data_IF_143973361120
#
_entry.id   IF_143973361120
#
_cell.length_a   1.000
_cell.length_b   1.000
_cell.length_c   1.000
_cell.angle_alpha   90.00
_cell.angle_beta   90.00
_cell.angle_gamma   90.00
#
_symmetry.space_group_name_H-M   'P 1'
#
loop_
_entity.id
_entity.type
_entity.pdbx_description
1 polymer ?
#
# COMPACT_ATOMS: atom_id res chain seq x y z
N UNK A 1 -11.66 20.44 -6.39
CA UNK A 1 -12.01 18.33 -6.30
C UNK A 1 -10.88 18.56 -5.35
N UNK A 2 -11.27 17.44 -4.50
CA UNK A 2 -9.81 16.75 -3.43
C UNK A 2 -9.67 15.38 -4.36
N UNK A 3 -8.45 15.60 -4.25
CA UNK A 3 -7.91 14.36 -4.83
C UNK A 3 -7.20 12.86 -3.76
N UNK A 4 -7.31 12.17 -4.18
CA UNK A 4 -6.68 11.28 -3.36
C UNK A 4 -5.73 10.28 -4.35
N UNK A 5 -4.61 10.22 -4.39
CA UNK A 5 -3.44 9.71 -5.31
C UNK A 5 -3.40 8.08 -4.60
N UNK A 6 -3.40 8.24 -3.17
CA UNK A 6 -3.34 6.61 -2.10
C UNK A 6 -4.34 6.04 -2.83
N UNK A 7 -5.78 6.46 -2.34
CA UNK A 7 -7.03 5.94 -2.90
C UNK A 7 -7.16 5.03 -4.55
N UNK A 8 -6.43 6.23 -5.46
CA UNK A 8 -6.45 5.93 -6.79
C UNK A 8 -5.74 4.88 -6.97
N UNK A 9 -4.16 4.63 -6.30
CA UNK A 9 -3.33 3.67 -6.00
C UNK A 9 -4.14 2.13 -5.80
N UNK A 10 -4.35 2.57 -4.50
CA UNK A 10 -5.15 0.72 -4.13
C UNK A 10 -6.67 0.57 -5.37
N UNK A 11 -7.02 1.54 -5.66
CA UNK A 11 -8.15 1.47 -6.51
C UNK A 11 -7.71 0.83 -7.84
N UNK A 12 -6.65 1.06 -8.23
CA UNK A 12 -5.79 0.27 -9.36
C UNK A 12 -5.46 -0.99 -9.64
N UNK A 13 -4.82 -0.94 -8.47
CA UNK A 13 -4.45 -2.61 -7.92
C UNK A 13 -5.59 -3.43 -7.66
N UNK A 14 -6.65 -2.89 -6.81
CA UNK A 14 -7.75 -3.98 -6.79
C UNK A 14 -8.20 -4.14 -7.79
N UNK A 15 -8.71 -2.96 -8.98
CA UNK A 15 -9.51 -3.09 -10.49
C UNK A 15 -8.87 -4.52 -11.43
N UNK A 16 -7.19 -4.14 -11.38
CA UNK A 16 -6.40 -5.10 -12.07
C UNK A 16 -6.67 -6.56 -11.61
N UNK A 17 -6.75 -6.57 -10.17
CA UNK A 17 -6.69 -8.06 -9.22
C UNK A 17 -8.10 -8.42 -9.48
N UNK A 18 -9.49 -8.07 -9.90
CA UNK A 18 -10.58 -8.42 -10.28
C UNK A 18 -10.74 -8.76 -12.05
N UNK A 19 -10.25 -7.72 -12.41
CA UNK A 19 -9.91 -8.68 -14.43
C UNK A 19 -8.55 -9.79 -14.50
N UNK A 20 -7.95 -10.12 -13.39
CA UNK A 20 -7.04 -11.14 -12.67
C UNK A 20 -5.90 -10.71 -13.79
N UNK A 21 -5.62 -9.39 -13.87
CA UNK A 21 -4.54 -9.02 -14.47
C UNK A 21 -3.04 -9.16 -13.95
N UNK A 22 -2.09 -9.70 -14.68
CA UNK A 22 -1.03 -9.94 -14.39
C UNK A 22 -0.19 -8.65 -13.31
N UNK A 23 -0.18 -7.68 -14.45
CA UNK A 23 1.06 -6.44 -14.38
C UNK A 23 -0.47 -5.44 -14.03
N UNK A 24 0.55 -4.44 -13.28
CA UNK A 24 -0.57 -2.88 -13.18
C UNK A 24 0.67 -1.88 -13.50
N UNK A 25 0.04 -0.85 -13.87
CA UNK A 25 0.81 0.73 -14.17
C UNK A 25 -0.18 1.56 -13.40
N UNK A 26 1.22 1.96 -12.57
CA UNK A 26 1.00 3.62 -11.86
C UNK A 26 1.59 4.35 -12.19
N UNK A 27 0.91 5.76 -12.03
CA UNK A 27 1.71 6.96 -12.52
C UNK A 27 2.40 7.21 -10.72
N UNK A 28 3.76 7.43 -10.89
CA UNK A 28 5.12 7.22 -9.63
C UNK A 28 4.61 8.86 -9.08
N UNK A 29 4.64 8.55 -7.65
CA UNK A 29 5.32 9.63 -6.80
C UNK A 29 6.29 8.64 -5.51
N UNK A 30 6.83 9.09 -5.36
CA UNK A 30 7.55 9.11 -3.62
C UNK A 30 7.01 8.06 -2.96
N UNK A 31 5.98 8.48 -2.73
CA UNK A 31 5.49 7.87 -1.40
C UNK A 31 4.28 6.89 -2.13
N UNK A 32 3.99 6.89 -3.62
CA UNK A 32 3.66 5.29 -3.82
C UNK A 32 4.47 4.25 -4.27
N UNK A 33 5.52 4.62 -4.69
CA UNK A 33 7.02 3.92 -4.66
C UNK A 33 7.34 3.54 -3.15
N UNK A 34 7.25 4.29 -2.08
CA UNK A 34 7.62 3.65 -0.65
C UNK A 34 6.51 2.48 -0.76
N UNK A 35 4.72 2.75 -0.67
CA UNK A 35 4.60 1.83 -0.69
C UNK A 35 4.46 0.24 -1.38
N UNK A 36 4.69 0.71 -2.63
CA UNK A 36 4.96 -0.32 -3.35
C UNK A 36 6.41 -1.22 -3.05
N UNK A 37 7.48 -0.69 -2.42
CA UNK A 37 8.77 -1.50 -2.18
C UNK A 37 8.20 -2.56 -0.41
N UNK A 38 7.40 -1.57 0.23
CA UNK A 38 6.82 -2.43 1.25
C UNK A 38 5.44 -3.52 1.13
N UNK A 39 5.05 -3.61 0.13
CA UNK A 39 4.02 -4.63 -0.41
C UNK A 39 4.76 -5.61 -0.64
N UNK A 40 6.15 -5.24 -1.26
CA UNK A 40 6.98 -6.35 -1.87
C UNK A 40 7.82 -7.34 -0.87
N UNK A 41 8.07 -6.24 0.21
CA UNK A 41 8.97 -7.00 1.29
C UNK A 41 8.06 -7.55 2.07
N UNK A 42 6.77 -7.40 2.02
CA UNK A 42 5.73 -8.38 2.57
C UNK A 42 5.48 -9.51 2.06
N UNK A 43 5.66 -9.72 0.70
CA UNK A 43 4.85 -10.98 0.30
C UNK A 43 3.73 -10.44 -0.63
N UNK A 44 3.18 -8.92 -0.14
CA UNK A 44 2.16 -9.49 -1.24
C UNK A 44 2.10 -9.29 -2.60
N UNK A 45 3.11 -8.49 -3.33
CA UNK A 45 3.48 -8.71 -4.78
C UNK A 45 4.43 -9.59 -5.23
N UNK A 46 4.77 -9.99 -6.59
CA UNK A 46 5.94 -11.01 -7.05
C UNK A 46 6.95 -9.72 -7.22
N UNK A 47 6.24 -8.81 -7.78
CA UNK A 47 8.00 -7.73 -8.21
C UNK A 47 7.29 -6.78 -8.87
N UNK A 48 8.17 -5.43 -9.21
CA UNK A 48 7.55 -4.19 -9.52
C UNK A 48 9.24 -3.67 -9.59
N UNK A 49 8.92 -2.36 -10.58
CA UNK A 49 9.91 -2.03 -11.75
C UNK A 49 9.40 -0.33 -11.41
N UNK A 50 10.58 0.71 -11.67
CA UNK A 50 10.15 1.71 -11.69
C UNK A 50 10.79 2.32 -12.70
N UNK A 51 10.02 2.55 -13.62
CA UNK A 51 10.54 3.17 -14.89
C UNK A 51 10.40 5.00 -15.02
N UNK A 52 11.31 5.42 -15.61
CA UNK A 52 11.34 7.25 -15.93
C UNK A 52 10.37 7.75 -16.98
N UNK A 53 9.40 8.01 -17.28
CA UNK A 53 8.84 8.92 -18.09
C UNK A 53 9.31 10.64 -18.63
N UNK A 54 8.55 11.22 -19.37
CA UNK A 54 8.82 12.37 -19.46
C UNK A 54 8.24 13.42 -18.14
N UNK A 55 7.36 12.75 -17.52
CA UNK A 55 6.67 13.71 -16.71
C UNK A 55 6.66 12.61 -14.83
N UNK A 56 6.74 12.12 -14.60
CA UNK A 56 6.75 11.50 -13.30
C UNK A 56 7.49 10.19 -12.90
N UNK A 57 7.06 9.83 -14.23
CA UNK A 57 7.65 8.33 -14.06
C UNK A 57 6.10 7.33 -14.25
N UNK A 58 6.50 5.92 -14.02
CA UNK A 58 5.65 5.19 -14.03
C UNK A 58 6.01 3.85 -13.04
N UNK A 59 4.85 3.19 -12.22
CA UNK A 59 5.25 1.97 -11.45
C UNK A 59 4.57 0.70 -11.97
N UNK A 60 5.38 -0.25 -12.46
CA UNK A 60 5.01 -1.53 -12.67
C UNK A 60 4.97 -2.68 -11.87
N UNK A 61 3.68 -3.21 -11.42
CA UNK A 61 3.45 -3.98 -10.00
C UNK A 61 2.93 -5.78 -11.13
N UNK A 62 3.89 -6.82 -10.87
CA UNK A 62 3.66 -7.82 -11.38
C UNK A 62 3.00 -8.22 -10.20
N UNK A 63 1.46 -8.31 -10.17
CA UNK A 63 0.62 -9.12 -8.90
C UNK A 63 0.89 -10.36 -8.96
N UNK A 64 0.46 -11.02 -7.86
CA UNK A 64 0.78 -12.70 -7.01
C UNK A 64 -0.72 -12.70 -6.97
N UNK A 65 -0.74 -14.41 -7.16
CA UNK A 65 -1.61 -15.25 -7.24
C UNK A 65 -1.96 -16.62 -7.09
N UNK A 66 -2.34 -17.15 -6.35
CA UNK A 66 -2.43 -18.63 -5.58
C UNK A 66 -2.22 -19.03 -7.11
N UNK A 67 -1.75 -20.27 -7.20
CA UNK A 67 -1.34 -21.21 -9.05
C UNK A 67 -2.78 -22.00 -8.72
N UNK A 68 -2.89 -22.31 -7.63
CA UNK A 68 -4.28 -23.55 -7.75
C UNK A 68 -5.40 -22.85 -7.95
N UNK A 69 -5.77 -21.86 -7.09
CA UNK A 69 -6.70 -20.87 -6.22
C UNK A 69 -7.37 -19.88 -7.51
N UNK A 70 -6.05 -19.74 -7.33
CA UNK A 70 -6.36 -18.01 -8.70
C UNK A 70 -6.30 -17.14 -7.92
N UNK A 71 -6.78 -17.28 -6.55
CA UNK A 71 -7.16 -15.60 -5.80
C UNK A 71 -5.65 -14.73 -5.57
N UNK A 72 -5.91 -13.52 -5.21
CA UNK A 72 -4.98 -12.56 -5.71
C UNK A 72 -4.47 -13.01 -4.04
N UNK A 73 -3.33 -12.48 -3.84
CA UNK A 73 -2.40 -12.18 -2.64
C UNK A 73 -2.92 -11.52 -1.47
N UNK A 74 -3.35 -10.23 -2.24
CA UNK A 74 -3.75 -9.09 -1.21
C UNK A 74 -5.73 -9.69 -1.66
N UNK A 75 -5.92 -9.59 -0.66
CA UNK A 75 -7.35 -10.11 -0.24
C UNK A 75 -8.14 -8.32 0.24
N UNK A 76 -7.42 -7.28 0.19
CA UNK A 76 -8.32 -6.51 1.04
C UNK A 76 -7.30 -5.22 0.73
N UNK A 77 -7.57 -4.09 0.03
CA UNK A 77 -6.89 -3.08 0.13
C UNK A 77 -7.86 -1.53 0.77
N UNK A 78 -7.70 -1.31 1.78
CA UNK A 78 -8.77 -0.36 2.49
C UNK A 78 -8.13 0.86 3.22
N UNK A 79 -7.99 1.85 2.44
CA UNK A 79 -7.83 3.52 2.75
C UNK A 79 -8.47 3.96 3.62
N UNK A 80 -7.55 4.52 4.40
CA UNK A 80 -7.74 4.58 6.33
C UNK A 80 -8.06 6.45 6.44
N UNK A 81 -6.82 7.12 6.07
CA UNK A 81 -6.60 8.38 6.03
C UNK A 81 -6.99 8.68 4.67
N UNK A 82 -8.04 9.65 4.55
CA UNK A 82 -8.34 10.49 3.29
C UNK A 82 -8.13 12.03 3.69
N UNK A 83 -8.36 12.63 2.50
CA UNK A 83 -7.69 14.26 2.94
C UNK A 83 -8.40 14.57 3.57
N UNK A 84 -9.72 14.82 3.26
CA UNK A 84 -11.44 15.32 4.32
C UNK A 84 -11.42 15.16 5.74
N UNK A 85 -10.62 13.68 5.88
CA UNK A 85 -10.96 13.42 7.38
C UNK A 85 -9.50 12.29 7.40
N UNK A 86 -8.14 13.52 8.14
CA UNK A 86 -6.99 12.59 8.31
C UNK A 86 -7.05 11.47 9.72
N UNK A 87 -6.29 10.61 9.57
CA UNK A 87 -6.10 9.67 10.98
C UNK A 87 -5.19 9.41 10.88
N UNK A 88 -4.79 9.53 12.59
CA UNK A 88 -3.33 9.41 13.22
C UNK A 88 -3.54 8.63 14.40
N UNK A 89 -2.19 8.02 14.50
CA UNK A 89 -2.33 7.16 15.84
C UNK A 89 -1.05 6.92 16.10
N UNK A 90 -0.96 7.48 17.83
CA UNK A 90 0.33 6.98 18.67
C UNK A 90 1.31 5.82 18.58
N UNK A 91 2.18 5.48 19.03
CA UNK A 91 2.94 4.49 18.83
C UNK A 91 2.35 2.75 19.27
N UNK A 92 1.68 3.18 20.11
CA UNK A 92 0.79 2.12 21.49
C UNK A 92 -0.32 2.09 21.11
N UNK A 93 -1.41 2.57 20.30
CA UNK A 93 -2.54 2.74 19.50
C UNK A 93 -2.81 2.23 18.38
N UNK A 94 -1.70 1.78 18.05
CA UNK A 94 -2.19 0.98 16.20
C UNK A 94 -2.73 -0.50 16.87
N UNK A 95 -4.14 0.00 15.81
CA UNK A 95 -4.95 -1.26 15.83
C UNK A 95 -4.29 -2.13 14.97
N UNK A 96 -4.17 -3.79 15.10
CA UNK A 96 -4.41 -4.61 14.58
C UNK A 96 -4.82 -4.94 13.44
N UNK A 97 -4.35 -4.91 12.43
CA UNK A 97 -5.15 -5.33 10.98
C UNK A 97 -5.35 -7.07 10.66
N UNK A 98 -6.16 -7.80 10.96
CA UNK A 98 -6.76 -8.69 10.69
C UNK A 98 -6.00 -9.62 11.84
N UNK A 99 -5.82 -9.36 12.70
CA UNK A 99 -5.57 -9.92 14.32
C UNK A 99 -3.64 -10.15 13.64
N UNK A 100 -3.02 -9.11 13.03
CA UNK A 100 -1.67 -9.07 13.03
C UNK A 100 -1.35 -9.81 11.96
N UNK A 101 -2.22 -9.90 10.92
CA UNK A 101 -2.33 -11.17 9.50
C UNK A 101 -2.05 -9.69 8.77
N UNK A 102 -2.57 -8.94 8.57
CA UNK A 102 -2.01 -7.88 7.65
C UNK A 102 -1.05 -6.97 8.34
N UNK A 103 -1.02 -5.79 7.41
CA UNK A 103 -0.47 -4.58 7.52
C UNK A 103 -1.04 -3.54 7.28
N UNK A 104 -0.94 -2.14 8.10
CA UNK A 104 -1.36 -1.08 8.03
C UNK A 104 0.02 0.16 7.60
N UNK A 105 -0.15 0.35 6.39
CA UNK A 105 0.90 1.55 6.07
C UNK A 105 0.58 2.97 6.94
N UNK A 106 1.75 3.22 7.30
CA UNK A 106 1.54 4.55 8.21
C UNK A 106 2.81 5.55 7.89
N UNK A 107 2.61 6.84 7.89
CA UNK A 107 3.57 7.91 7.17
C UNK A 107 4.05 8.54 8.10
N UNK A 108 5.17 8.52 8.98
CA UNK A 108 5.97 9.38 10.29
C UNK A 108 6.98 10.54 9.80
N UNK A 109 7.43 10.84 11.01
CA UNK A 109 8.54 11.40 10.74
C UNK A 109 9.50 10.62 10.32
N UNK A 110 10.16 9.62 10.17
CA UNK A 110 11.30 8.80 9.86
C UNK A 110 10.62 8.08 8.47
N UNK A 111 9.91 8.36 8.12
CA UNK A 111 9.58 7.73 6.90
C UNK A 111 7.91 7.06 6.85
N UNK A 112 7.69 6.29 5.92
CA UNK A 112 6.69 5.55 5.60
C UNK A 112 6.75 4.25 5.67
N UNK A 113 5.92 3.35 6.66
CA UNK A 113 6.70 2.08 7.30
C UNK A 113 4.96 1.07 7.35
N UNK A 114 5.42 0.61 8.17
CA UNK A 114 4.60 -0.62 8.39
C UNK A 114 3.91 0.01 10.24
N UNK A 115 2.85 -0.40 10.21
CA UNK A 115 2.25 -0.35 11.80
C UNK A 115 3.52 -1.37 12.88
N UNK A 116 4.04 -2.36 12.50
CA UNK A 116 4.51 -3.02 13.09
C UNK A 116 5.75 -2.29 13.20
N UNK A 117 6.59 -1.98 12.12
CA UNK A 117 7.77 -1.00 12.32
C UNK A 117 7.70 0.18 13.03
N UNK A 118 6.72 1.18 12.89
CA UNK A 118 5.93 2.21 14.06
C UNK A 118 6.25 1.95 15.07
N UNK A 119 5.85 1.14 15.82
CA UNK A 119 5.45 1.08 16.92
C UNK A 119 7.10 0.33 17.71
N UNK A 120 7.71 -0.06 16.95
CA UNK A 120 9.32 -0.94 17.20
C UNK A 120 10.27 0.30 17.49
N UNK A 121 9.74 1.25 16.71
CA UNK A 121 10.88 2.37 16.86
C UNK A 121 9.81 3.48 17.30
N UNK A 122 9.09 3.35 18.03
CA UNK A 122 8.08 4.45 18.77
C UNK A 122 8.12 5.43 18.54
N UNK A 123 7.69 5.68 16.82
CA UNK A 123 7.07 6.76 16.39
C UNK A 123 5.51 6.62 16.03
N UNK A 124 4.65 7.50 16.51
CA UNK A 124 3.28 7.75 15.48
C UNK A 124 3.16 8.13 14.21
N UNK A 125 1.81 8.42 13.60
CA UNK A 125 1.83 9.13 12.12
C UNK A 125 0.43 8.62 11.72
N UNK A 126 0.50 8.91 10.57
CA UNK A 126 -0.87 8.77 9.85
C UNK A 126 -0.54 7.66 9.11
N UNK A 127 -2.09 7.18 9.76
CA UNK A 127 -2.28 5.82 9.04
C UNK A 127 -3.21 5.69 7.39
N UNK A 128 -2.50 5.35 6.57
CA UNK A 128 -2.75 5.34 5.28
C UNK A 128 -3.37 4.51 4.98
N UNK A 129 -3.60 3.33 4.64
CA UNK A 129 -3.74 2.26 4.61
C UNK A 129 -3.80 0.89 5.39
N UNK A 130 -4.50 0.06 5.07
CA UNK A 130 -4.86 -1.26 5.87
C UNK A 130 -4.47 -2.01 5.00
N UNK A 131 -3.46 -3.01 4.81
CA UNK A 131 -3.90 -4.25 3.59
C UNK A 131 -3.62 -5.49 4.41
N UNK A 132 -4.87 -6.54 3.26
CA UNK A 132 -4.30 -8.00 4.24
C UNK A 132 -4.55 -9.23 3.09
#
# INVERSE_FOLDING_TARGET
MVTDPIADYLTRIRNAQMASHRLVEIPASNLKKRITEILYEKGYILKYKFEDDTKQGLIKIALKYDPQTKLPAIQSLERVSRPGLRTYSKPDEFKRVKNGLGIAIVSTSKGVMTDKEAKSQKVGGEVLCNIY
#
